data_IF_368690452622
#
_entry.id   IF_368690452622
#
_cell.length_a   1.000
_cell.length_b   1.000
_cell.length_c   1.000
_cell.angle_alpha   90.00
_cell.angle_beta   90.00
_cell.angle_gamma   90.00
#
_symmetry.space_group_name_H-M   'P 1'
#
loop_
_entity.id
_entity.type
_entity.pdbx_description
1 polymer ?
#
# COMPACT_ATOMS: atom_id res chain seq x y z
N UNK A 1 11.82 -16.81 -13.90
CA UNK A 1 9.88 -16.51 -13.80
C UNK A 1 10.34 -14.44 -14.11
N UNK A 2 9.34 -13.73 -14.98
CA UNK A 2 9.68 -12.63 -14.99
C UNK A 2 8.59 -11.97 -13.61
N UNK A 3 8.65 -11.11 -12.93
CA UNK A 3 7.79 -10.43 -11.87
C UNK A 3 7.61 -8.98 -12.31
N UNK A 4 6.46 -8.95 -11.69
CA UNK A 4 6.27 -7.08 -12.31
C UNK A 4 6.48 -6.33 -10.37
N UNK A 5 7.00 -5.22 -10.14
CA UNK A 5 7.35 -4.11 -9.13
C UNK A 5 6.53 -3.10 -9.58
N UNK A 6 5.29 -2.65 -8.46
CA UNK A 6 4.97 -1.43 -8.38
C UNK A 6 5.28 -0.36 -8.02
N UNK A 7 5.63 1.14 -8.15
CA UNK A 7 6.99 1.94 -7.36
C UNK A 7 5.62 2.68 -7.45
N UNK A 8 5.40 3.75 -6.14
CA UNK A 8 4.86 5.29 -5.58
C UNK A 8 5.57 6.10 -5.90
N UNK A 9 5.59 6.75 -6.74
CA UNK A 9 6.19 8.19 -7.48
C UNK A 9 5.42 9.21 -8.05
N UNK A 10 6.08 10.43 -7.45
CA UNK A 10 5.19 11.28 -7.96
C UNK A 10 6.22 11.85 -9.50
N UNK A 11 7.31 11.73 -9.13
CA UNK A 11 8.49 12.05 -10.20
C UNK A 11 8.77 11.23 -11.28
N UNK A 12 8.53 9.91 -10.86
CA UNK A 12 9.23 8.74 -11.30
C UNK A 12 11.01 9.06 -11.39
N UNK A 13 11.66 9.29 -10.53
CA UNK A 13 12.42 9.43 -9.80
C UNK A 13 13.04 9.04 -8.68
N UNK A 14 12.38 9.56 -7.43
CA UNK A 14 12.18 8.78 -6.45
C UNK A 14 11.36 8.36 -6.17
N UNK A 15 11.40 7.53 -4.55
CA UNK A 15 10.63 7.28 -3.83
C UNK A 15 10.04 8.17 -2.63
N UNK A 16 9.62 9.10 -3.23
CA UNK A 16 8.82 10.25 -2.21
C UNK A 16 7.17 9.94 -1.90
N UNK A 17 6.51 9.14 -2.48
CA UNK A 17 5.43 9.22 -2.26
C UNK A 17 4.80 8.19 -1.06
N UNK A 18 3.86 8.46 -0.74
CA UNK A 18 3.01 8.21 0.16
C UNK A 18 2.06 6.73 -0.34
N UNK A 19 1.78 5.68 -0.05
CA UNK A 19 0.38 4.84 -0.32
C UNK A 19 -0.71 5.31 -0.53
N UNK A 20 -1.46 6.16 0.26
CA UNK A 20 -2.36 6.73 0.53
C UNK A 20 -3.14 8.02 -0.08
N UNK A 21 -1.97 8.51 -0.71
CA UNK A 21 -2.13 9.48 -1.70
C UNK A 21 -1.40 9.70 -2.71
N UNK A 22 -0.83 8.29 -3.11
CA UNK A 22 -0.13 8.52 -4.81
C UNK A 22 -0.78 8.45 -5.58
N UNK A 23 -0.63 9.22 -6.99
CA UNK A 23 -1.70 9.56 -8.10
C UNK A 23 -1.54 8.66 -8.60
N UNK A 24 -0.14 7.96 -8.77
CA UNK A 24 -0.37 6.66 -10.14
C UNK A 24 1.35 6.00 -9.33
N UNK A 25 0.90 5.09 -9.87
CA UNK A 25 2.18 3.38 -9.77
C UNK A 25 2.59 3.37 -11.03
N UNK A 26 4.27 3.10 -10.97
CA UNK A 26 4.79 3.14 -12.03
C UNK A 26 5.21 1.51 -12.08
N UNK A 27 4.81 0.62 -13.03
CA UNK A 27 4.94 -0.98 -13.01
C UNK A 27 6.15 -1.13 -13.92
N UNK A 28 6.98 -1.78 -13.17
CA UNK A 28 8.14 -2.11 -13.84
C UNK A 28 8.12 -4.10 -13.77
N UNK A 29 8.74 -4.27 -15.14
CA UNK A 29 8.49 -5.82 -15.16
C UNK A 29 10.46 -6.02 -15.32
N UNK A 30 10.56 -7.17 -14.19
CA UNK A 30 12.21 -7.86 -13.83
C UNK A 30 11.94 -8.60 -14.65
N UNK A 31 13.47 -8.70 -15.41
CA UNK A 31 13.05 -10.51 -15.98
C UNK A 31 14.40 -11.58 -14.94
N UNK A 32 13.97 -12.85 -15.37
CA UNK A 32 14.95 -13.42 -14.40
C UNK A 32 16.45 -13.31 -14.66
N UNK A 33 16.68 -12.41 -15.87
CA UNK A 33 17.93 -12.73 -15.97
C UNK A 33 18.72 -11.07 -14.97
N UNK A 34 17.70 -10.83 -14.75
CA UNK A 34 18.29 -8.76 -13.66
C UNK A 34 18.24 -7.77 -14.71
N UNK A 35 17.20 -7.89 -15.67
CA UNK A 35 16.74 -6.87 -16.89
C UNK A 35 15.79 -6.26 -16.03
N UNK A 36 15.42 -5.09 -15.89
CA UNK A 36 14.49 -4.15 -15.73
C UNK A 36 13.69 -3.29 -16.73
N UNK A 37 12.03 -3.21 -16.76
CA UNK A 37 11.70 -2.18 -17.97
C UNK A 37 10.34 -1.96 -17.61
N UNK A 38 10.16 -0.54 -17.97
CA UNK A 38 9.13 0.35 -17.77
C UNK A 38 8.24 -0.16 -18.16
N UNK A 39 7.12 -0.64 -17.74
CA UNK A 39 5.75 -1.39 -18.78
C UNK A 39 4.94 -0.52 -18.60
N UNK A 40 4.21 0.37 -17.80
CA UNK A 40 2.90 1.15 -17.55
C UNK A 40 3.00 1.32 -16.34
N UNK A 41 2.32 2.92 -16.81
CA UNK A 41 1.61 3.70 -15.22
C UNK A 41 0.50 3.57 -14.92
N UNK A 42 0.31 3.10 -14.12
CA UNK A 42 -1.24 3.03 -13.79
C UNK A 42 -2.20 4.20 -12.37
N UNK A 43 -2.56 4.85 -13.16
CA UNK A 43 -3.03 5.96 -12.64
C UNK A 43 -4.45 5.54 -11.56
N UNK A 44 -4.66 6.50 -10.56
CA UNK A 44 -5.23 6.28 -9.38
C UNK A 44 -6.36 7.37 -9.63
N UNK A 45 -7.51 7.10 -10.02
CA UNK A 45 -9.05 8.07 -10.44
C UNK A 45 -9.51 8.24 -9.39
N UNK A 46 -8.85 9.23 -8.12
CA UNK A 46 -9.24 9.27 -6.92
C UNK A 46 -8.32 10.43 -6.67
N UNK A 47 -8.04 11.24 -6.83
CA UNK A 47 -6.64 12.36 -6.04
C UNK A 47 -7.70 13.58 -5.74
N UNK A 48 -8.79 13.76 -6.88
CA UNK A 48 -9.23 15.06 -7.35
C UNK A 48 -10.46 14.59 -6.65
N UNK A 49 -11.67 15.32 -6.08
CA UNK A 49 -12.72 15.64 -5.96
C UNK A 49 -13.67 15.54 -4.74
N UNK A 50 -13.51 16.49 -3.61
CA UNK A 50 -14.29 17.12 -3.14
C UNK A 50 -15.04 17.97 -3.70
N UNK A 51 -15.87 16.96 -4.37
CA UNK A 51 -17.38 17.64 -4.70
C UNK A 51 -18.63 17.41 -4.69
N UNK A 52 -19.41 17.13 -3.81
CA UNK A 52 -20.83 16.85 -3.58
C UNK A 52 -21.15 14.99 -3.65
N UNK A 53 -21.65 14.65 -2.23
CA UNK A 53 -22.12 13.53 -1.79
C UNK A 53 -22.26 14.03 -0.51
N UNK A 54 -22.70 15.45 0.02
CA UNK A 54 -24.09 15.50 0.80
C UNK A 54 -25.03 14.79 0.05
N UNK A 55 -26.19 13.69 0.99
CA UNK A 55 -26.84 12.96 1.15
C UNK A 55 -26.62 11.62 0.42
N UNK A 56 -26.30 10.47 0.71
CA UNK A 56 -27.48 10.01 1.62
C UNK A 56 -27.22 9.07 2.60
N UNK A 57 -27.34 9.37 4.10
CA UNK A 57 -27.01 8.49 5.05
C UNK A 57 -28.55 8.74 5.67
N UNK A 58 -29.58 8.13 4.89
CA UNK A 58 -30.75 8.04 5.36
C UNK A 58 -30.53 6.53 5.98
N UNK A 59 -30.14 6.64 6.96
CA UNK A 59 -29.75 5.74 8.40
C UNK A 59 -31.30 5.85 9.20
N UNK A 60 -32.46 5.76 8.42
CA UNK A 60 -33.98 5.15 9.11
C UNK A 60 -33.43 3.88 9.84
N UNK A 61 -32.39 3.62 10.44
CA UNK A 61 -32.13 2.49 11.56
C UNK A 61 -31.52 2.96 12.50
N UNK A 62 -32.68 3.35 13.69
CA UNK A 62 -32.33 3.34 15.32
C UNK A 62 -30.77 3.16 15.48
N UNK A 63 -29.75 3.61 15.57
CA UNK A 63 -28.77 3.49 16.91
C UNK A 63 -29.21 3.43 17.98
N UNK A 64 -30.35 2.37 18.51
CA UNK A 64 -30.84 1.58 19.80
C UNK A 64 -28.86 1.25 20.43
N UNK A 65 -28.28 1.68 20.79
CA UNK A 65 -27.51 1.51 22.03
C UNK A 65 -27.56 0.53 22.44
N UNK A 66 -27.16 -0.91 22.01
CA UNK A 66 -26.52 -2.04 23.11
C UNK A 66 -26.13 -2.87 22.03
N UNK A 67 -24.70 -3.18 22.13
CA UNK A 67 -23.58 -4.49 22.53
C UNK A 67 -22.69 -4.05 22.87
N UNK A 68 -22.66 -3.84 24.13
CA UNK A 68 -21.62 -4.44 25.45
C UNK A 68 -20.04 -4.12 25.06
N UNK A 69 -19.64 -3.09 25.77
CA UNK A 69 -18.95 -2.64 26.03
C UNK A 69 -19.16 -2.64 27.59
N UNK A 70 -19.16 -3.39 28.59
CA UNK A 70 -18.94 -3.53 30.19
C UNK A 70 -17.67 -4.12 30.16
N UNK A 71 -16.83 -4.17 31.36
CA UNK A 71 -16.79 -2.98 32.38
C UNK A 71 -15.44 -3.47 32.45
N UNK A 72 -14.52 -2.37 33.23
CA UNK A 72 -13.99 -2.19 35.24
C UNK A 72 -13.17 -0.63 34.63
N UNK A 73 -14.20 -0.18 35.57
CA UNK A 73 -12.63 0.60 36.47
C UNK A 73 -12.17 2.10 35.69
N UNK A 74 -12.29 3.30 36.39
CA UNK A 74 -11.94 4.64 36.37
C UNK A 74 -10.64 5.06 36.07
N UNK A 75 -10.61 5.59 34.52
CA UNK A 75 -9.80 7.10 34.75
C UNK A 75 -9.52 6.66 32.92
N UNK A 76 -10.45 7.41 32.06
CA UNK A 76 -10.21 7.04 30.39
C UNK A 76 -10.34 8.88 29.94
N UNK A 77 -8.86 9.60 29.85
CA UNK A 77 -7.90 10.66 28.81
C UNK A 77 -7.97 9.63 27.97
N UNK A 78 -8.72 9.34 26.86
CA UNK A 78 -8.57 8.37 25.74
C UNK A 78 -9.91 8.34 24.87
N UNK A 79 -9.86 9.13 23.66
CA UNK A 79 -10.46 9.21 22.85
C UNK A 79 -10.18 7.89 21.94
N UNK A 80 -11.03 6.97 22.23
CA UNK A 80 -10.68 5.89 20.91
C UNK A 80 -11.78 5.33 19.87
N UNK A 81 -11.80 6.90 19.10
CA UNK A 81 -13.14 7.03 18.30
C UNK A 81 -12.54 6.53 17.03
N UNK A 82 -12.05 5.41 17.02
CA UNK A 82 -11.73 4.28 15.79
C UNK A 82 -12.90 4.00 14.76
N UNK A 83 -13.61 5.28 14.42
CA UNK A 83 -14.24 5.10 13.01
C UNK A 83 -14.03 6.12 12.16
N UNK A 84 -13.06 5.35 11.62
CA UNK A 84 -12.86 6.36 10.04
C UNK A 84 -12.80 5.78 8.48
N UNK A 85 -13.81 5.30 8.57
CA UNK A 85 -14.07 4.16 7.36
C UNK A 85 -13.92 4.54 5.78
N UNK A 86 -13.45 5.87 5.59
CA UNK A 86 -13.37 6.66 4.71
C UNK A 86 -12.26 7.06 3.49
N UNK A 87 -11.61 6.25 4.32
CA UNK A 87 -10.19 6.24 3.47
C UNK A 87 -9.87 4.62 3.04
N UNK A 88 -10.82 3.53 3.51
CA UNK A 88 -10.26 2.16 3.11
C UNK A 88 -10.86 1.49 1.97
N UNK A 89 -12.11 2.48 1.50
CA UNK A 89 -13.01 2.32 0.20
C UNK A 89 -11.55 2.45 -1.00
N UNK A 90 -11.05 3.78 -0.78
CA UNK A 90 -10.26 4.15 -1.95
C UNK A 90 -8.88 3.19 -1.84
N UNK A 91 -8.32 2.50 -0.64
CA UNK A 91 -7.49 1.74 -0.16
C UNK A 91 -7.48 0.11 -1.10
N UNK A 92 -8.75 0.09 -1.11
CA UNK A 92 -8.57 -1.05 -2.10
C UNK A 92 -9.31 -1.29 -3.27
N UNK A 93 -9.43 -0.24 -3.65
CA UNK A 93 -9.15 -0.12 -5.34
C UNK A 93 -8.21 0.03 -5.75
N UNK A 94 -6.79 0.92 -4.81
CA UNK A 94 -5.80 1.39 -5.43
C UNK A 94 -4.72 -0.04 -5.43
N UNK A 95 -5.16 -1.32 -4.32
CA UNK A 95 -4.64 -2.26 -3.80
C UNK A 95 -4.99 -3.53 -5.17
N UNK A 96 -6.10 -2.95 -5.44
CA UNK A 96 -6.69 -4.24 -6.66
C UNK A 96 -6.33 -3.53 -7.80
N UNK A 97 -5.67 -2.67 -8.02
CA UNK A 97 -4.97 -2.44 -9.16
C UNK A 97 -3.33 -2.49 -9.38
N UNK A 98 -3.01 -2.61 -8.06
CA UNK A 98 -1.27 -3.22 -8.08
C UNK A 98 -1.34 -5.17 -8.13
N UNK A 99 -2.62 -5.87 -8.05
CA UNK A 99 -2.81 -6.96 -7.36
C UNK A 99 -2.03 -7.94 -8.04
N UNK A 100 -1.71 -7.53 -9.60
CA UNK A 100 -0.20 -8.80 -10.41
C UNK A 100 0.85 -8.43 -10.11
N UNK A 101 1.11 -7.09 -8.65
CA UNK A 101 2.06 -7.24 -8.79
C UNK A 101 2.69 -8.01 -7.22
N UNK A 102 4.27 -8.43 -7.35
CA UNK A 102 5.12 -8.97 -6.45
C UNK A 102 5.13 -8.17 -5.28
N UNK A 103 5.57 -6.89 -5.27
CA UNK A 103 5.99 -6.15 -4.03
C UNK A 103 5.46 -4.68 -4.26
N UNK A 104 5.66 -3.28 -3.33
CA UNK A 104 5.18 -2.30 -3.58
C UNK A 104 6.16 -2.08 -3.13
N UNK A 105 6.77 -0.41 -3.74
CA UNK A 105 8.16 0.69 -3.24
C UNK A 105 7.33 1.60 -2.95
N UNK A 106 7.41 2.39 -1.67
CA UNK A 106 7.09 3.56 -1.60
C UNK A 106 8.23 3.74 -0.25
N UNK A 107 7.82 5.35 0.15
CA UNK A 107 8.20 5.99 1.21
C UNK A 107 7.39 6.23 2.45
N UNK A 108 6.01 5.91 2.07
CA UNK A 108 5.58 5.45 3.94
C UNK A 108 4.17 4.63 3.26
N UNK A 109 3.65 3.62 3.93
CA UNK A 109 2.27 2.57 4.00
C UNK A 109 1.79 3.22 5.29
N UNK A 110 0.33 3.27 5.50
CA UNK A 110 0.10 3.39 6.65
C UNK A 110 -0.95 2.24 6.98
N UNK A 111 -0.75 1.88 8.03
CA UNK A 111 -1.23 0.36 8.61
C UNK A 111 -2.88 0.48 7.78
N UNK A 112 -3.88 0.64 7.85
CA UNK A 112 -4.96 0.33 7.10
C UNK A 112 -4.12 -0.44 5.88
N UNK A 113 -3.17 0.45 4.79
CA UNK A 113 -2.88 0.16 3.55
C UNK A 113 -2.22 -1.06 3.38
N UNK A 114 -1.40 -1.16 4.40
CA UNK A 114 -0.53 -2.55 4.64
C UNK A 114 -1.27 -3.40 4.81
N UNK A 115 -1.99 -3.83 5.64
CA UNK A 115 -3.42 -4.80 5.94
C UNK A 115 -3.90 -5.44 4.86
N UNK A 116 -4.44 -4.03 4.18
CA UNK A 116 -5.07 -4.96 2.61
C UNK A 116 -4.40 -5.16 1.59
N UNK A 117 -2.90 -4.81 1.87
CA UNK A 117 -1.88 -5.26 1.42
C UNK A 117 -1.52 -6.55 1.12
N UNK A 118 -1.20 -6.85 2.55
CA UNK A 118 -0.73 -8.66 2.49
C UNK A 118 -2.51 -9.45 2.91
N UNK A 119 -3.16 -8.82 2.78
CA UNK A 119 -4.35 -9.63 2.70
C UNK A 119 -4.43 -10.08 0.66
N UNK A 120 -3.77 -9.46 0.17
CA UNK A 120 -3.59 -9.60 -1.28
C UNK A 120 -1.78 -10.56 -1.68
N UNK A 121 -1.74 -10.56 -0.71
CA UNK A 121 -0.11 -11.11 -0.75
C UNK A 121 0.78 -10.45 -1.45
N UNK A 122 0.46 -9.09 -1.19
CA UNK A 122 1.88 -7.63 -1.84
C UNK A 122 2.59 -7.48 -0.78
N UNK A 123 3.75 -7.26 -0.92
CA UNK A 123 4.72 -7.10 0.21
C UNK A 123 4.72 -5.69 -0.30
N UNK A 124 5.39 -5.06 1.21
CA UNK A 124 5.26 -3.51 0.53
C UNK A 124 6.37 -2.96 1.05
N UNK A 125 7.44 -2.67 0.66
CA UNK A 125 8.95 -1.39 1.42
C UNK A 125 8.41 -0.58 1.67
N UNK A 126 9.09 -0.27 2.49
CA UNK A 126 8.81 1.52 2.81
C UNK A 126 10.88 1.74 2.98
N UNK A 127 10.96 2.68 1.94
CA UNK A 127 12.11 2.90 1.39
C UNK A 127 12.32 4.03 0.73
N UNK A 128 12.91 4.95 1.92
CA UNK A 128 13.69 6.74 0.66
C UNK A 128 14.72 6.57 0.13
N UNK A 129 14.48 6.18 -1.80
CA UNK A 129 15.72 6.14 -2.56
C UNK A 129 15.31 6.36 -3.54
N UNK A 130 15.73 5.96 -4.65
CA UNK A 130 16.00 6.55 -6.45
C UNK A 130 15.17 5.11 -6.76
N UNK A 131 14.54 5.00 -7.50
CA UNK A 131 14.16 4.20 -8.12
C UNK A 131 14.98 3.00 -8.80
N UNK A 132 16.19 3.53 -8.90
CA UNK A 132 17.27 3.08 -9.76
C UNK A 132 17.91 2.10 -8.89
N UNK A 133 18.14 2.67 -7.47
CA UNK A 133 18.75 1.86 -6.36
C UNK A 133 17.97 1.00 -5.65
N UNK A 134 16.85 1.47 -5.58
CA UNK A 134 15.86 0.89 -4.74
C UNK A 134 15.88 -0.81 -5.96
N UNK A 135 14.94 -0.71 -6.87
CA UNK A 135 14.89 -1.52 -7.55
C UNK A 135 16.68 -2.91 -8.09
N UNK A 136 17.44 -2.41 -8.05
CA UNK A 136 18.94 -3.11 -8.10
C UNK A 136 19.05 -3.25 -6.64
N UNK A 137 18.08 -3.15 -5.56
CA UNK A 137 18.57 -3.76 -3.99
C UNK A 137 17.25 -4.94 -3.82
N UNK A 138 15.82 -4.55 -4.70
CA UNK A 138 15.12 -5.54 -4.85
C UNK A 138 15.35 -6.75 -5.45
N UNK A 139 15.77 -6.89 -6.56
CA UNK A 139 16.36 -7.78 -7.84
C UNK A 139 17.26 -8.40 -7.24
N UNK A 140 18.32 -7.94 -6.20
CA UNK A 140 19.36 -8.71 -5.55
C UNK A 140 18.96 -9.50 -4.56
N UNK A 141 18.06 -8.81 -3.22
CA UNK A 141 17.36 -10.05 -2.79
C UNK A 141 16.32 -11.14 -3.70
N UNK A 142 15.58 -10.73 -4.14
CA UNK A 142 14.77 -11.46 -4.87
C UNK A 142 15.35 -13.08 -5.48
N UNK A 143 16.42 -12.03 -6.09
CA UNK A 143 17.66 -13.18 -6.88
C UNK A 143 18.01 -14.59 -5.96
N UNK A 144 18.66 -13.98 -4.16
CA UNK A 144 19.08 -14.56 -3.52
C UNK A 144 18.20 -15.75 -2.79
N UNK A 145 17.03 -15.34 -2.58
CA UNK A 145 15.58 -15.72 -2.40
C UNK A 145 15.10 -17.12 -3.02
N UNK A 146 15.14 -16.58 -4.61
CA UNK A 146 14.45 -17.47 -4.82
C UNK A 146 15.67 -19.18 -5.70
N UNK A 147 17.00 -18.04 -4.85
CA UNK A 147 18.08 -19.34 -5.31
C UNK A 147 18.47 -20.10 -3.81
N UNK A 148 17.48 -19.56 -2.68
CA UNK A 148 18.00 -20.33 -1.63
C UNK A 148 19.21 -20.29 -1.06
N UNK A 149 19.73 -19.07 -1.43
CA UNK A 149 20.86 -18.67 -0.56
C UNK A 149 20.81 -18.08 0.47
N UNK A 150 22.09 -18.54 1.75
CA UNK A 150 21.74 -17.91 3.08
C UNK A 150 21.73 -16.37 2.90
N UNK A 151 21.30 -15.23 3.57
CA UNK A 151 21.68 -14.40 3.97
C UNK A 151 22.56 -14.00 4.97
N UNK A 152 23.10 -15.13 5.72
CA UNK A 152 23.60 -15.44 7.34
C UNK A 152 24.98 -14.75 6.72
N UNK A 153 25.60 -15.15 5.22
CA UNK A 153 27.09 -15.01 5.39
C UNK A 153 27.48 -13.81 4.38
N UNK A 154 26.93 -12.72 3.86
CA UNK A 154 27.38 -11.78 3.10
C UNK A 154 27.48 -10.80 4.72
N UNK A 155 29.24 -11.02 5.16
CA UNK A 155 30.15 -9.83 5.40
C UNK A 155 30.80 -9.09 4.74
#
# INVERSE_FOLDING_TARGET
>A
MSYKIAVASTDGIYLDAHFGGASSFLIYEVNADGSYENKEKRIVLGANEEISSSLNCSSNSDCAKKSSCTSSDENKNGSTGGCGGHSDSKIEANVALIADCRCLLCNKVGAGAERQLERKAITAFQVSYKIDDALAKIINYYTKIDNHISLRNAR
#
